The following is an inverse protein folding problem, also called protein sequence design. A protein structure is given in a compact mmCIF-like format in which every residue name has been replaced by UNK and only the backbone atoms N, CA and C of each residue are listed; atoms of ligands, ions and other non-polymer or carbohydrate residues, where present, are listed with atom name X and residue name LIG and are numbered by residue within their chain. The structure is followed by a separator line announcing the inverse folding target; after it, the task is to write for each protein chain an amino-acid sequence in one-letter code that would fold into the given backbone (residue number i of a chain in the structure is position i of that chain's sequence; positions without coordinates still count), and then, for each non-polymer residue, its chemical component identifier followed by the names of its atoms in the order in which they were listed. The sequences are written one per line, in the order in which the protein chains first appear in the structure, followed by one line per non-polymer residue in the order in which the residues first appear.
data_IF_807642730322
#
_entry.id   IF_807642730322
#
_cell.length_a   1.000
_cell.length_b   1.000
_cell.length_c   1.000
_cell.angle_alpha   90.00
_cell.angle_beta   90.00
_cell.angle_gamma   90.00
#
_symmetry.space_group_name_H-M   'P 1'
#
loop_
_entity.id
_entity.type
_entity.pdbx_description
1 polymer ?
#
# COMPACT_ATOMS: atom_id res chain seq x y z
N UNK A 1 0.09 -5.27 -13.11
CA UNK A 1 -0.38 -3.83 -13.33
C UNK A 1 0.52 -3.47 -14.32
N UNK A 2 1.53 -3.55 -14.98
CA UNK A 2 2.47 -3.55 -15.94
C UNK A 2 2.33 -4.09 -17.38
N UNK A 3 2.30 -5.39 -17.38
CA UNK A 3 2.02 -6.49 -17.96
C UNK A 3 0.48 -6.19 -18.76
N UNK A 4 -0.20 -5.60 -17.73
CA UNK A 4 -1.85 -5.38 -18.20
C UNK A 4 -2.31 -4.28 -19.04
N UNK A 5 -1.14 -3.36 -18.38
CA UNK A 5 -1.18 -1.55 -18.96
C UNK A 5 0.21 -0.86 -19.14
N UNK A 6 0.60 -1.28 -20.54
CA UNK A 6 1.96 -0.90 -21.04
C UNK A 6 2.19 0.62 -20.92
N UNK A 7 0.98 1.37 -20.48
CA UNK A 7 1.36 2.94 -20.34
C UNK A 7 1.11 3.04 -18.81
N UNK A 8 1.29 1.98 -18.02
CA UNK A 8 1.24 1.98 -16.73
C UNK A 8 2.99 2.79 -15.69
N UNK A 9 2.69 3.81 -14.98
CA UNK A 9 4.32 4.17 -15.46
C UNK A 9 4.40 4.04 -13.34
N UNK A 10 3.74 3.58 -12.47
CA UNK A 10 4.28 3.28 -11.44
C UNK A 10 5.88 3.20 -11.15
N UNK A 11 6.38 3.93 -10.47
CA UNK A 11 7.91 3.92 -9.65
C UNK A 11 8.03 3.67 -8.33
N UNK A 12 6.92 3.09 -7.79
CA UNK A 12 7.04 3.05 -6.15
C UNK A 12 8.26 2.21 -5.68
N UNK A 13 8.59 0.67 -6.46
CA UNK A 13 9.93 0.47 -5.98
C UNK A 13 11.14 0.87 -5.99
N UNK A 14 11.57 1.74 -7.62
CA UNK A 14 12.05 2.93 -7.83
C UNK A 14 12.78 3.74 -6.74
N UNK A 15 11.15 4.53 -6.31
CA UNK A 15 11.42 6.15 -5.89
C UNK A 15 11.93 5.31 -3.95
N UNK A 16 11.89 4.39 -3.85
CA UNK A 16 12.06 3.91 -1.88
C UNK A 16 13.56 2.97 -2.29
N UNK A 17 14.25 2.86 -3.31
CA UNK A 17 15.41 1.95 -3.37
C UNK A 17 16.68 2.98 -2.58
N UNK A 18 17.23 2.90 -1.97
CA UNK A 18 18.42 4.17 -1.32
C UNK A 18 19.48 3.44 -2.17
N UNK A 19 19.51 2.97 -2.82
CA UNK A 19 21.03 2.42 -3.74
C UNK A 19 20.44 2.44 -5.38
N UNK A 20 19.49 2.95 -5.55
CA UNK A 20 19.04 3.02 -7.07
C UNK A 20 18.97 1.88 -7.72
N UNK A 21 19.10 0.34 -6.97
CA UNK A 21 19.48 -1.01 -7.95
C UNK A 21 18.39 -1.30 -8.61
N UNK A 22 17.18 -0.29 -8.44
CA UNK A 22 15.80 -1.37 -9.35
C UNK A 22 15.88 0.00 -10.55
N UNK A 23 15.63 -0.77 -11.63
CA UNK A 23 14.69 -0.39 -13.01
C UNK A 23 13.48 -0.82 -13.49
N UNK A 24 12.80 0.18 -13.65
CA UNK A 24 11.45 -0.09 -13.97
C UNK A 24 11.33 0.02 -15.85
N UNK A 25 11.03 -1.26 -15.53
CA UNK A 25 10.81 -2.07 -17.42
C UNK A 25 9.49 -1.68 -17.72
N UNK A 26 8.83 -1.82 -18.81
CA UNK A 26 7.49 -2.27 -19.54
C UNK A 26 7.01 -2.77 -18.59
N UNK A 27 7.57 -4.49 -17.96
CA UNK A 27 6.50 -5.50 -17.73
C UNK A 27 6.60 -5.82 -16.17
N UNK A 28 7.89 -5.86 -15.96
CA UNK A 28 8.31 -6.38 -14.57
C UNK A 28 9.45 -5.05 -14.07
N UNK A 29 9.91 -4.94 -12.94
CA UNK A 29 10.73 -4.17 -12.25
C UNK A 29 11.86 -5.21 -12.42
N UNK A 30 13.35 -4.63 -12.70
CA UNK A 30 14.45 -5.29 -13.17
C UNK A 30 15.59 -4.99 -11.66
N UNK A 31 16.02 -5.48 -10.88
CA UNK A 31 16.80 -5.37 -9.78
C UNK A 31 18.38 -6.12 -10.00
N UNK A 32 19.68 -5.14 -9.63
CA UNK A 32 20.58 -5.21 -9.91
C UNK A 32 21.42 -5.99 -8.63
N UNK A 33 21.55 -7.46 -8.92
CA UNK A 33 21.74 -7.82 -7.47
C UNK A 33 23.38 -7.52 -6.42
N UNK A 34 24.42 -6.95 -8.05
CA UNK A 34 25.42 -6.30 -7.62
C UNK A 34 25.72 -5.29 -6.41
N UNK A 35 23.99 -4.11 -6.93
CA UNK A 35 23.85 -3.19 -5.85
C UNK A 35 22.91 -3.23 -4.94
N UNK A 36 22.56 -3.90 -5.19
CA UNK A 36 21.34 -4.19 -3.71
C UNK A 36 21.46 -5.05 -2.56
N UNK A 37 21.10 -3.75 -1.79
CA UNK A 37 21.54 -3.94 -0.30
C UNK A 37 20.79 -4.96 0.31
N UNK A 38 19.46 -5.67 -0.10
CA UNK A 38 18.84 -6.84 0.45
C UNK A 38 17.80 -5.98 1.64
N UNK A 39 17.57 -4.80 1.30
CA UNK A 39 16.87 -3.52 2.72
C UNK A 39 15.41 -3.88 2.56
N UNK A 40 15.14 -4.56 1.49
CA UNK A 40 13.45 -5.19 1.72
C UNK A 40 12.38 -4.07 1.45
N UNK A 41 12.83 -2.79 1.55
CA UNK A 41 11.37 -1.68 1.64
C UNK A 41 10.95 -1.65 0.22
N UNK A 42 11.30 -2.03 -0.72
CA UNK A 42 10.40 -2.59 -1.69
C UNK A 42 9.60 -3.42 -2.19
N UNK A 43 9.85 -4.45 -1.35
CA UNK A 43 8.56 -5.14 -0.95
C UNK A 43 7.45 -4.75 0.30
N UNK A 44 7.69 -3.78 1.06
CA UNK A 44 6.57 -3.38 1.60
C UNK A 44 5.56 -2.16 0.74
N UNK A 45 6.30 -1.23 -0.35
CA UNK A 45 5.84 -0.52 -1.01
C UNK A 45 5.03 -1.19 -2.27
N UNK A 46 5.25 -2.28 -2.64
CA UNK A 46 4.45 -2.69 -4.32
C UNK A 46 3.35 -2.52 -3.89
N UNK A 47 2.22 -2.16 -4.83
CA UNK A 47 1.17 -2.53 -5.03
C UNK A 47 0.67 -3.30 -5.34
N UNK A 48 1.38 -4.35 -5.95
CA UNK A 48 1.39 -5.43 -7.31
C UNK A 48 1.73 -6.58 -6.61
N UNK A 49 2.70 -6.97 -5.69
CA UNK A 49 3.55 -7.68 -5.28
C UNK A 49 4.47 -8.18 -6.60
N UNK A 50 4.47 -6.93 -7.39
CA UNK A 50 5.40 -7.73 -8.52
C UNK A 50 7.24 -7.88 -8.39
N UNK A 51 7.71 -7.68 -7.27
CA UNK A 51 9.20 -8.10 -6.72
C UNK A 51 9.07 -9.66 -6.22
N UNK A 52 9.86 -10.28 -7.16
CA UNK A 52 10.66 -11.81 -7.06
C UNK A 52 11.48 -11.96 -6.28
N UNK A 53 11.74 -13.06 -6.00
CA UNK A 53 12.90 -13.32 -5.05
C UNK A 53 13.66 -12.38 -4.09
N UNK A 54 12.91 -11.39 -3.74
CA UNK A 54 13.54 -10.51 -2.17
C UNK A 54 12.75 -11.34 -1.15
N UNK A 55 13.76 -11.33 -0.14
CA UNK A 55 12.54 -11.58 1.30
C UNK A 55 12.86 -11.17 2.11
N UNK A 56 11.46 -10.61 3.35
CA UNK A 56 11.79 -9.55 4.34
C UNK A 56 12.98 -10.04 5.50
N UNK A 57 13.28 -9.10 5.70
CA UNK A 57 14.13 -9.43 7.05
C UNK A 57 13.64 -10.09 8.34
N UNK A 58 14.59 -11.05 8.38
CA UNK A 58 14.62 -12.10 9.72
C UNK A 58 15.05 -11.24 10.96
N UNK A 59 13.97 -11.33 11.67
CA UNK A 59 14.48 -10.20 13.37
C UNK A 59 13.94 -11.42 14.32
N UNK A 60 14.66 -11.08 15.18
CA UNK A 60 14.85 -11.61 17.15
C UNK A 60 13.76 -10.76 17.48
N UNK A 61 12.65 -11.07 18.42
CA UNK A 61 12.43 -10.54 19.29
C UNK A 61 11.81 -11.22 20.88
N UNK A 62 11.75 -10.82 22.10
CA UNK A 62 11.55 -11.33 22.86
C UNK A 62 10.27 -10.88 23.36
N UNK A 63 9.09 -11.44 23.72
CA UNK A 63 7.54 -10.99 24.07
C UNK A 63 7.34 -9.96 23.23
N UNK A 64 7.23 -8.42 23.19
CA UNK A 64 7.19 -7.12 22.59
C UNK A 64 8.19 -6.22 22.36
N UNK A 65 9.33 -6.39 22.26
CA UNK A 65 10.41 -6.22 22.28
C UNK A 65 11.56 -6.74 21.35
N UNK A 66 12.30 -6.19 19.93
CA UNK A 66 12.67 -6.43 19.10
C UNK A 66 13.79 -6.47 19.72
N UNK A 67 15.13 -7.57 19.55
CA UNK A 67 16.12 -7.56 20.14
C UNK A 67 17.83 -7.49 19.33
N UNK A 68 18.56 -7.27 19.68
CA UNK A 68 20.20 -7.71 19.04
C UNK A 68 20.25 -9.32 18.20
N UNK A 69 21.25 -9.67 17.28
CA UNK A 69 21.68 -8.41 16.39
C UNK A 69 20.56 -7.89 15.55
N UNK A 70 21.12 -6.61 15.53
CA UNK A 70 20.38 -5.88 14.06
C UNK A 70 20.84 -5.89 12.93
N UNK A 71 20.73 -6.01 11.66
CA UNK A 71 21.10 -5.02 10.32
C UNK A 71 21.42 -3.68 10.82
N UNK A 72 22.75 -3.47 9.94
CA UNK A 72 23.09 -2.10 9.85
C UNK A 72 22.28 -1.01 9.21
N UNK A 73 21.47 -1.85 8.22
CA UNK A 73 20.18 -1.28 7.25
C UNK A 73 19.24 -0.85 8.14
N UNK A 74 18.72 0.64 8.29
CA UNK A 74 17.53 0.74 8.69
C UNK A 74 16.24 0.14 8.47
N UNK A 75 15.38 -0.28 9.14
CA UNK A 75 13.80 -0.57 8.84
C UNK A 75 13.42 0.20 8.20
N UNK A 76 12.07 -0.16 7.42
CA UNK A 76 11.25 0.64 6.72
C UNK A 76 9.67 0.76 8.05
N UNK A 77 9.12 2.10 8.34
CA UNK A 77 8.22 1.94 8.62
C UNK A 77 7.24 1.32 8.50
N UNK A 78 7.35 1.01 7.18
CA UNK A 78 5.70 0.06 7.00
C UNK A 78 6.17 -1.22 7.69
N UNK A 79 7.47 -1.90 7.57
CA UNK A 79 8.15 -3.31 7.57
C UNK A 79 7.80 -3.44 9.44
N UNK A 80 7.98 -1.93 10.23
CA UNK A 80 7.60 -1.94 11.48
C UNK A 80 6.36 -1.64 12.01
N UNK A 81 5.36 -1.26 10.81
CA UNK A 81 3.72 -1.12 11.50
C UNK A 81 3.31 -2.42 11.20
N UNK A 82 3.87 -3.66 10.21
CA UNK A 82 3.56 -5.00 10.16
C UNK A 82 4.10 -5.59 11.43
N UNK A 83 5.38 -5.19 12.45
CA UNK A 83 6.26 -6.11 13.63
C UNK A 83 5.02 -5.73 14.85
N UNK A 84 4.54 -4.78 14.62
CA UNK A 84 3.87 -3.69 15.45
C UNK A 84 2.46 -4.31 15.49
N UNK A 85 1.57 -4.85 14.41
CA UNK A 85 0.32 -5.48 14.24
C UNK A 85 0.62 -7.50 14.24
N UNK A 86 1.68 -7.87 13.46
CA UNK A 86 1.28 -9.47 13.78
C UNK A 86 1.96 -10.06 14.95
N UNK A 87 3.00 -9.49 15.47
CA UNK A 87 3.74 -9.99 16.31
C UNK A 87 3.90 -9.09 17.62
N UNK A 88 2.74 -8.07 17.79
CA UNK A 88 2.30 -7.15 19.11
C UNK A 88 3.39 -6.65 19.56
N UNK A 89 4.85 -6.28 18.52
CA UNK A 89 6.02 -5.32 19.30
C UNK A 89 5.90 -4.33 19.34
N UNK A 90 5.95 -3.65 20.79
CA UNK A 90 6.03 -2.16 21.12
C UNK A 90 7.61 -1.86 21.59
N UNK A 91 8.96 -2.72 21.62
CA UNK A 91 10.18 -1.96 22.05
C UNK A 91 11.09 -2.34 20.79
N UNK A 92 12.15 -1.72 20.99
CA UNK A 92 13.29 -2.15 20.29
C UNK A 92 14.85 -1.79 21.39
N UNK A 93 15.18 -2.63 21.42
CA UNK A 93 16.20 -3.19 22.62
C UNK A 93 17.53 -2.93 22.25
N UNK A 94 18.22 -1.16 22.18
CA UNK A 94 19.67 -1.32 21.42
C UNK A 94 20.00 0.48 21.76
N UNK A 95 21.47 0.32 21.79
CA UNK A 95 21.99 1.46 21.77
C UNK A 95 21.54 2.62 21.07
N UNK A 96 21.49 3.62 21.29
CA UNK A 96 20.66 4.55 20.21
C UNK A 96 22.07 5.35 19.29
N UNK A 97 23.16 5.65 20.10
CA UNK A 97 24.24 5.74 19.32
C UNK A 97 24.35 5.23 18.20
N UNK A 98 24.79 4.32 18.50
CA UNK A 98 25.01 2.57 17.75
C UNK A 98 24.55 2.57 16.22
N UNK A 99 22.60 3.12 16.66
CA UNK A 99 21.74 2.51 15.76
C UNK A 99 20.96 3.90 15.43
N UNK A 100 21.57 5.32 14.89
CA UNK A 100 20.86 5.99 14.61
C UNK A 100 19.79 6.37 13.61
N UNK A 101 19.94 5.48 12.59
CA UNK A 101 18.61 5.04 11.31
C UNK A 101 17.64 4.48 11.94
N UNK A 102 17.83 3.26 12.96
CA UNK A 102 16.41 2.82 13.79
C UNK A 102 15.87 3.72 14.70
N UNK A 103 16.85 4.97 15.23
CA UNK A 103 16.42 5.66 15.89
C UNK A 103 15.06 6.67 15.38
N UNK A 104 15.73 6.68 13.79
CA UNK A 104 14.28 7.70 12.99
C UNK A 104 13.91 6.75 12.79
N UNK A 105 13.81 5.23 12.59
CA UNK A 105 12.56 4.44 12.09
C UNK A 105 11.22 4.44 12.94
N UNK A 106 11.95 4.12 14.14
CA UNK A 106 11.12 4.45 15.57
C UNK A 106 10.46 5.74 15.57
N UNK A 107 10.89 6.55 15.41
CA UNK A 107 10.35 8.00 15.67
C UNK A 107 9.21 8.27 14.32
N UNK A 108 9.64 7.97 12.92
CA UNK A 108 8.85 8.19 12.38
C UNK A 108 7.54 7.02 12.30
N UNK A 109 7.77 6.00 12.17
CA UNK A 109 6.94 4.61 12.89
C UNK A 109 6.11 5.55 14.53
N UNK A 110 6.24 6.51 15.22
CA UNK A 110 5.93 6.50 16.65
C UNK A 110 5.18 7.70 15.88
N UNK A 111 4.70 8.61 14.83
CA UNK A 111 4.29 9.49 14.33
C UNK A 111 3.04 8.89 13.68
N UNK A 112 3.48 7.78 12.79
CA UNK A 112 2.43 7.05 12.05
C UNK A 112 1.11 6.67 13.43
N UNK A 113 1.92 5.77 14.43
CA UNK A 113 1.24 4.94 14.91
C UNK A 113 -0.04 5.93 15.80
N UNK A 114 0.58 7.51 16.30
CA UNK A 114 -0.33 8.34 16.84
C UNK A 114 -1.20 8.38 16.51
N UNK A 115 -1.12 8.69 15.10
CA UNK A 115 -2.42 9.06 13.81
C UNK A 115 -3.09 8.18 14.15
N UNK A 116 -3.18 6.72 14.42
CA UNK A 116 -3.85 5.32 14.15
C UNK A 116 -4.44 5.29 15.81
N UNK A 117 -4.34 6.44 16.46
CA UNK A 117 -4.38 6.18 18.04
C UNK A 117 -3.85 4.51 18.64
N UNK A 118 -2.86 4.32 18.36
CA UNK A 118 -2.11 2.94 18.36
C UNK A 118 -0.97 2.97 19.06
N UNK A 119 -0.50 2.28 20.14
CA UNK A 119 0.51 2.51 21.56
C UNK A 119 1.58 2.20 20.62
N UNK A 120 2.70 3.60 20.64
CA UNK A 120 4.04 3.86 20.33
C UNK A 120 5.09 2.78 20.86
N UNK A 121 5.76 2.76 19.91
CA UNK A 121 7.29 1.72 20.40
C UNK A 121 8.40 2.35 21.43
N UNK A 122 8.66 1.89 22.71
CA UNK A 122 9.88 2.47 22.92
C UNK A 122 11.10 1.99 22.82
N UNK A 123 12.46 2.61 22.46
CA UNK A 123 14.05 2.39 22.83
C UNK A 123 14.08 2.14 24.37
N UNK A 124 14.40 0.81 24.38
CA UNK A 124 15.24 0.30 25.49
C UNK A 124 16.82 0.29 25.22
N UNK A 125 17.09 0.33 26.90
CA UNK A 125 18.85 0.36 27.01
C UNK A 125 18.77 -0.86 26.55
N UNK A 126 20.19 -1.17 25.58
CA UNK A 126 20.02 -3.11 26.47
C UNK A 126 20.87 -3.65 28.12
N UNK A 127 20.62 -4.92 28.14
CA UNK A 127 20.64 -5.01 29.65
C UNK A 127 22.29 -4.80 29.85
N UNK A 128 22.43 -4.66 31.20
CA UNK A 128 24.24 -4.64 31.24
C UNK A 128 24.93 -5.55 31.51
N UNK A 129 25.52 -5.48 30.27
CA UNK A 129 26.56 -7.42 30.07
C UNK A 129 26.76 -8.11 31.77
N UNK A 130 26.29 -9.05 31.48
CA UNK A 130 26.69 -9.59 33.09
C UNK A 130 27.68 -10.04 32.95
N UNK A 131 29.11 -9.16 33.43
CA UNK A 131 30.38 -9.91 33.90
C UNK A 131 30.48 -11.00 34.58
N UNK A 132 30.32 -12.64 33.99
CA UNK A 132 30.89 -13.33 33.89
C UNK A 132 32.19 -13.84 35.08
N UNK A 133 32.44 -13.30 36.07
CA UNK A 133 33.78 -12.76 37.03
C UNK A 133 33.75 -14.44 37.55
N UNK A 134 33.16 -15.22 37.55
CA UNK A 134 33.19 -16.27 38.08
C UNK A 134 33.16 -17.94 37.56
N UNK A 135 34.32 -18.42 36.99
CA UNK A 135 34.40 -19.75 36.50
C UNK A 135 33.43 -20.45 37.43
N UNK A 136 32.95 -21.68 37.21
CA UNK A 136 31.89 -22.52 37.61
C UNK A 136 30.80 -22.26 38.41
N UNK A 137 29.73 -22.16 37.92
CA UNK A 137 29.09 -23.46 38.13
C UNK A 137 27.77 -23.33 37.40
N UNK A 138 27.21 -24.78 36.71
CA UNK A 138 26.59 -25.49 36.26
C UNK A 138 25.31 -24.76 36.72
N UNK A 139 24.69 -23.55 35.97
CA UNK A 139 23.59 -22.75 36.31
C UNK A 139 23.34 -22.80 34.27
N UNK A 140 22.44 -23.27 33.85
CA UNK A 140 21.86 -22.88 32.75
C UNK A 140 21.52 -20.71 32.68
N UNK A 141 22.21 -20.27 32.38
CA UNK A 141 22.28 -19.47 31.58
C UNK A 141 20.75 -19.14 31.13
N UNK A 142 20.13 -18.60 31.87
CA UNK A 142 18.36 -18.70 31.45
C UNK A 142 18.52 -18.11 29.53
N UNK A 143 18.11 -19.46 29.02
CA UNK A 143 18.15 -18.84 27.57
C UNK A 143 16.58 -18.04 27.31
N UNK A 144 16.90 -16.61 27.21
CA UNK A 144 15.92 -15.63 27.45
C UNK A 144 14.90 -16.20 25.85
N UNK A 145 13.94 -16.41 26.06
CA UNK A 145 13.14 -16.69 24.95
C UNK A 145 13.28 -16.16 24.03
N UNK A 146 13.90 -16.03 23.15
CA UNK A 146 14.56 -15.21 21.57
C UNK A 146 13.80 -16.25 20.36
N UNK A 147 12.94 -15.39 19.88
CA UNK A 147 12.04 -15.91 19.09
C UNK A 147 12.87 -15.14 17.74
N UNK A 148 12.77 -16.17 16.44
CA UNK A 148 13.11 -15.34 15.54
C UNK A 148 11.71 -15.58 14.24
N UNK A 149 11.61 -14.41 13.69
CA UNK A 149 10.77 -14.57 12.83
C UNK A 149 10.80 -13.01 11.45
N UNK A 150 9.81 -13.26 10.67
CA UNK A 150 9.53 -12.44 9.63
C UNK A 150 8.07 -11.32 9.63
N UNK A 151 7.64 -10.85 9.09
CA UNK A 151 6.49 -10.09 8.44
C UNK A 151 6.02 -10.14 7.35
N UNK A 152 4.64 -10.49 6.69
CA UNK A 152 4.19 -10.27 6.07
C UNK A 152 4.18 -9.77 4.53
N UNK A 153 4.80 -9.20 3.53
CA UNK A 153 5.13 -7.96 2.65
C UNK A 153 3.64 -7.67 1.88
N UNK A 154 3.99 -6.83 1.12
CA UNK A 154 3.14 -6.73 0.32
C UNK A 154 1.84 -5.02 0.57
N UNK A 155 1.66 -4.11 -0.53
CA UNK A 155 0.68 -3.82 0.68
C UNK A 155 -0.85 -3.97 0.41
N UNK A 156 -1.05 -5.04 0.14
CA UNK A 156 -2.01 -5.69 0.16
C UNK A 156 -2.22 -6.56 1.98
N UNK A 157 -1.15 -6.86 2.08
CA UNK A 157 -1.22 -7.53 3.49
C UNK A 157 -1.55 -6.29 4.51
N UNK A 158 -0.90 -4.99 4.07
CA UNK A 158 -1.11 -4.06 5.18
C UNK A 158 -2.15 -3.29 5.45
N UNK A 159 -2.74 -3.83 4.19
CA UNK A 159 -4.20 -3.24 3.73
C UNK A 159 -5.28 -4.19 4.80
N UNK A 160 -5.24 -5.20 4.43
CA UNK A 160 -5.58 -6.40 5.78
C UNK A 160 -5.47 -6.05 7.27
N UNK A 161 -4.44 -5.52 7.23
CA UNK A 161 -3.88 -5.96 8.39
C UNK A 161 -4.40 -5.17 9.24
N UNK A 162 -4.61 -3.37 8.62
CA UNK A 162 -5.01 -2.13 8.90
C UNK A 162 -5.94 -1.31 8.68
N UNK A 163 -7.18 -2.71 8.39
CA UNK A 163 -8.47 -2.42 8.20
C UNK A 163 -9.53 -1.20 8.43
N UNK A 164 -9.11 -0.54 9.78
CA UNK A 164 -9.63 0.64 10.37
C UNK A 164 -9.61 1.69 9.44
N UNK A 165 -8.43 1.92 8.78
CA UNK A 165 -7.61 3.01 8.29
C UNK A 165 -7.51 3.37 6.27
N UNK A 166 -7.98 4.15 6.08
CA UNK A 166 -7.08 3.97 4.60
C UNK A 166 -6.21 5.17 4.41
N UNK A 167 -5.17 5.20 3.12
CA UNK A 167 -4.59 5.82 3.14
C UNK A 167 -4.88 6.49 1.56
N UNK A 168 -6.13 5.99 1.29
CA UNK A 168 -6.16 6.28 -0.49
C UNK A 168 -8.05 6.48 -0.58
N UNK A 169 -8.45 7.48 -1.36
CA UNK A 169 -9.67 8.32 -1.45
C UNK A 169 -9.88 8.05 -2.93
N UNK A 170 -11.23 7.38 -3.26
CA UNK A 170 -11.82 7.47 -5.02
C UNK A 170 -12.34 9.13 -4.69
N UNK A 171 -11.65 10.26 -6.18
CA UNK A 171 -11.54 11.63 -6.57
C UNK A 171 -12.61 10.86 -7.99
N UNK A 172 -13.67 11.19 -8.59
CA UNK A 172 -14.35 10.80 -9.43
C UNK A 172 -15.29 12.17 -9.82
N UNK A 173 -14.74 12.41 -11.27
CA UNK A 173 -15.46 13.54 -12.24
C UNK A 173 -16.62 13.09 -12.18
N UNK A 174 -17.77 13.13 -11.85
CA UNK A 174 -19.30 13.00 -12.52
C UNK A 174 -19.83 13.31 -13.35
N UNK A 175 -19.15 14.83 -14.16
CA UNK A 175 -19.49 15.54 -15.25
C UNK A 175 -18.59 15.08 -16.55
N UNK A 176 -17.61 14.48 -16.26
CA UNK A 176 -16.63 13.68 -17.41
C UNK A 176 -16.80 12.13 -17.33
N UNK A 177 -17.28 11.88 -16.27
CA UNK A 177 -17.60 10.33 -16.43
C UNK A 177 -19.22 9.37 -16.72
N UNK A 178 -18.45 8.45 -18.07
CA UNK A 178 -19.47 8.27 -18.63
C UNK A 178 -20.03 6.88 -18.42
N UNK A 179 -19.88 6.42 -17.12
CA UNK A 179 -20.22 5.05 -16.37
C UNK A 179 -19.53 3.70 -16.90
N UNK A 180 -18.90 3.95 -17.92
CA UNK A 180 -18.43 2.44 -18.52
C UNK A 180 -17.81 1.42 -17.83
N UNK A 181 -17.24 1.62 -16.96
CA UNK A 181 -17.02 0.42 -15.79
C UNK A 181 -15.81 -0.04 -15.80
N UNK A 182 -14.54 0.37 -16.79
CA UNK A 182 -13.67 0.49 -17.16
C UNK A 182 -12.62 0.28 -15.77
N UNK A 183 -12.86 1.25 -14.97
CA UNK A 183 -12.09 1.58 -13.78
C UNK A 183 -12.44 -0.33 -12.83
N UNK A 184 -14.32 -0.25 -12.82
CA UNK A 184 -14.51 -1.31 -12.19
C UNK A 184 -13.69 -2.87 -12.27
N UNK A 185 -13.91 -2.84 -13.66
CA UNK A 185 -13.49 -4.22 -14.82
C UNK A 185 -11.66 -4.58 -13.66
N UNK A 186 -11.43 -3.22 -14.09
CA UNK A 186 -9.23 -3.40 -13.77
C UNK A 186 -8.93 -3.61 -12.32
N UNK A 187 -9.88 -3.36 -11.41
CA UNK A 187 -9.84 -3.64 -10.07
C UNK A 187 -9.53 -4.61 -9.93
N UNK A 188 -7.96 -5.23 -9.63
CA UNK A 188 -7.65 -6.08 -9.12
C UNK A 188 -8.18 -6.56 -7.77
N UNK A 189 -7.72 -5.41 -6.98
CA UNK A 189 -8.02 -5.62 -5.46
C UNK A 189 -9.78 -5.33 -5.48
N UNK A 190 -10.32 -5.34 -6.45
CA UNK A 190 -12.53 -5.12 -6.05
C UNK A 190 -12.39 -4.05 -4.65
N UNK A 191 -11.80 -3.30 -4.98
CA UNK A 191 -11.84 -1.88 -4.21
C UNK A 191 -12.99 -1.21 -5.02
N UNK A 192 -13.37 -1.48 -6.04
CA UNK A 192 -14.21 -0.91 -6.93
C UNK A 192 -15.28 -1.65 -7.55
N UNK A 193 -16.32 -1.29 -7.36
CA UNK A 193 -17.47 -2.21 -7.93
C UNK A 193 -18.66 -1.25 -8.02
N UNK A 194 -19.14 -1.70 -9.69
CA UNK A 194 -20.32 -1.42 -10.25
C UNK A 194 -21.43 -2.20 -10.78
N UNK A 195 -22.43 -1.54 -9.32
CA UNK A 195 -23.45 -2.27 -9.31
C UNK A 195 -24.85 -1.60 -9.06
N UNK A 196 -26.17 -2.23 -8.95
CA UNK A 196 -27.16 -2.05 -8.39
C UNK A 196 -27.23 -0.30 -8.91
N UNK A 197 -26.52 0.30 -9.52
CA UNK A 197 -26.93 1.91 -9.96
C UNK A 197 -26.17 2.48 -9.49
N UNK A 198 -24.99 2.05 -8.99
CA UNK A 198 -23.46 2.83 -8.24
C UNK A 198 -22.18 2.49 -8.17
N UNK A 199 -21.60 3.14 -8.53
CA UNK A 199 -20.16 2.87 -8.42
C UNK A 199 -20.09 3.34 -6.67
N UNK A 200 -19.62 2.13 -6.49
CA UNK A 200 -18.77 1.93 -4.77
C UNK A 200 -17.57 1.92 -4.88
N UNK A 201 -16.48 2.56 -3.93
CA UNK A 201 -15.33 2.23 -3.73
C UNK A 201 -15.50 1.94 -2.09
N UNK A 202 -14.73 0.82 -1.87
CA UNK A 202 -14.14 0.30 -0.90
C UNK A 202 -12.67 1.05 -0.73
N UNK A 203 -12.68 1.68 0.23
CA UNK A 203 -10.97 2.03 0.41
C UNK A 203 -10.43 1.43 1.44
N UNK A 204 -11.03 0.14 2.31
CA UNK A 204 -9.89 -0.58 3.21
C UNK A 204 -9.31 -1.27 1.83
N UNK A 205 -9.89 -2.23 0.63
CA UNK A 205 -9.54 -2.60 -0.05
C UNK A 205 -8.24 -2.13 -0.78
N UNK A 206 -8.00 -0.65 -0.81
CA UNK A 206 -7.80 -0.41 -2.71
C UNK A 206 -5.93 -0.06 -1.87
N UNK A 207 -5.01 -0.32 -2.92
CA UNK A 207 -3.72 0.08 -2.30
C UNK A 207 -3.22 1.11 -3.40
N UNK A 208 -4.21 2.15 -3.56
CA UNK A 208 -3.40 2.62 -4.70
C UNK A 208 -2.56 2.60 -5.83
N UNK A 209 -2.90 1.34 -6.44
CA UNK A 209 -2.17 1.12 -7.52
C UNK A 209 -2.54 1.91 -8.90
N UNK A 210 -3.50 2.65 -8.96
CA UNK A 210 -3.74 4.23 -10.49
C UNK A 210 -3.81 3.18 -11.36
N UNK A 211 -4.53 1.88 -11.24
CA UNK A 211 -4.74 1.24 -12.74
C UNK A 211 -6.19 1.72 -13.01
N UNK A 212 -7.09 2.11 -12.40
CA UNK A 212 -8.29 2.51 -12.28
C UNK A 212 -8.34 4.52 -13.15
N UNK A 213 -7.35 4.87 -12.76
CA UNK A 213 -6.77 6.06 -13.43
C UNK A 213 -6.68 6.12 -14.59
N UNK A 214 -5.42 4.60 -14.71
CA UNK A 214 -4.71 4.55 -16.11
C UNK A 214 -5.51 3.82 -17.62
N UNK A 215 -7.08 3.25 -16.85
CA UNK A 215 -7.43 2.75 -17.77
C UNK A 215 -8.94 3.46 -18.14
N UNK A 216 -9.11 5.18 -17.32
CA UNK A 216 -9.96 5.84 -17.43
C UNK A 216 -9.70 6.67 -18.77
N UNK A 217 -10.68 6.32 -20.09
CA UNK A 217 -10.59 7.31 -21.57
C UNK A 217 -10.67 8.76 -21.57
N UNK A 218 -11.57 9.12 -20.09
CA UNK A 218 -12.12 10.85 -20.20
C UNK A 218 -11.44 10.99 -19.09
N UNK A 219 -10.38 10.52 -18.33
CA UNK A 219 -9.84 10.88 -17.34
C UNK A 219 -10.50 11.14 -15.74
N UNK A 220 -11.57 10.36 -15.69
CA UNK A 220 -12.33 11.10 -14.53
C UNK A 220 -12.21 10.82 -13.19
N UNK A 221 -11.48 9.31 -13.44
CA UNK A 221 -10.85 8.73 -11.80
C UNK A 221 -9.99 9.33 -11.47
N UNK A 222 -9.49 9.73 -10.65
CA UNK A 222 -8.18 9.87 -9.57
C UNK A 222 -8.39 9.04 -8.22
N UNK A 223 -7.26 8.66 -7.77
CA UNK A 223 -6.98 7.93 -6.21
C UNK A 223 -6.15 9.45 -5.79
N UNK A 224 -6.62 9.67 -4.71
CA UNK A 224 -5.67 10.90 -3.32
C UNK A 224 -4.90 9.96 -2.38
N UNK A 225 -3.66 10.61 -2.28
CA UNK A 225 -2.96 10.26 -1.28
C UNK A 225 -3.67 11.28 0.34
N UNK A 226 -4.67 10.50 1.06
CA UNK A 226 -5.23 11.17 2.26
C UNK A 226 -5.36 9.75 3.21
N UNK A 227 -4.76 10.16 4.27
CA UNK A 227 -5.10 9.12 5.57
C UNK A 227 -6.48 9.71 6.22
N UNK A 228 -7.40 8.58 6.11
CA UNK A 228 -8.45 9.03 6.89
C UNK A 228 -9.07 7.43 7.65
N UNK A 229 -10.31 7.75 7.97
CA UNK A 229 -10.77 6.67 8.60
C UNK A 229 -11.47 5.22 7.36
N UNK A 230 -11.53 4.07 7.19
CA UNK A 230 -11.73 3.29 5.86
C UNK A 230 -13.93 3.74 6.03
N UNK A 231 -13.81 4.14 4.68
CA UNK A 231 -15.44 4.13 4.42
C UNK A 231 -15.84 3.97 2.72
N UNK A 232 -16.93 3.42 2.60
CA UNK A 232 -17.45 3.56 1.26
C UNK A 232 -17.68 5.07 0.74
N UNK A 233 -17.17 5.21 -0.61
CA UNK A 233 -17.61 5.64 -0.64
C UNK A 233 -18.78 5.42 -2.38
N UNK A 234 -20.16 6.01 -2.09
CA UNK A 234 -20.79 5.58 -3.36
C UNK A 234 -21.32 6.57 -4.61
N UNK A 235 -21.42 6.31 -5.57
CA UNK A 235 -21.75 7.52 -6.50
C UNK A 235 -22.51 6.69 -7.50
N UNK A 236 -23.90 7.31 -7.18
CA UNK A 236 -25.17 6.72 -7.88
C UNK A 236 -25.57 7.68 -9.14
N UNK A 237 -26.09 6.63 -10.29
CA UNK A 237 -26.09 7.18 -11.42
C UNK A 237 -27.27 6.94 -11.60
N UNK A 238 -28.17 7.80 -12.66
CA UNK A 238 -29.40 7.65 -13.34
C UNK A 238 -29.75 6.63 -14.94
N UNK A 239 -30.06 6.47 -15.18
CA UNK A 239 -30.85 5.34 -16.58
C UNK A 239 -31.44 6.35 -16.91
N UNK A 240 -30.77 7.41 -18.63
CA UNK A 240 -31.99 7.99 -18.97
C UNK A 240 -31.93 6.95 -20.81
N UNK A 241 -32.57 7.53 -21.53
CA UNK A 241 -33.11 7.60 -23.16
C UNK A 241 -32.44 8.70 -23.89
N UNK A 242 -31.36 8.51 -24.74
CA UNK A 242 -30.36 9.41 -25.36
C UNK A 242 -31.35 10.17 -26.51
N UNK A 243 -31.75 11.47 -26.42
CA UNK A 243 -32.55 12.30 -27.44
C UNK A 243 -32.45 12.26 -28.93
N UNK A 244 -31.23 12.10 -28.92
CA UNK A 244 -30.71 11.92 -30.69
C UNK A 244 -30.41 10.11 -31.05
N UNK A 245 -29.91 9.10 -30.17
CA UNK A 245 -30.43 7.82 -30.64
C UNK A 245 -31.01 6.57 -30.26
N UNK A 246 -31.80 7.16 -29.32
CA UNK A 246 -32.84 6.65 -28.69
C UNK A 246 -32.83 5.48 -27.32
N UNK A 247 -31.21 5.35 -27.26
CA UNK A 247 -30.49 4.45 -26.79
C UNK A 247 -30.35 4.56 -25.13
N UNK A 248 -30.62 3.75 -24.38
CA UNK A 248 -30.64 3.85 -22.81
C UNK A 248 -28.96 4.35 -22.44
N UNK A 249 -28.34 5.04 -21.17
CA UNK A 249 -27.11 5.21 -20.99
C UNK A 249 -27.21 5.84 -19.78
N UNK A 250 -26.59 6.16 -19.41
CA UNK A 250 -25.96 6.26 -18.01
C UNK A 250 -25.40 7.41 -17.02
N UNK A 251 -25.88 8.50 -16.72
CA UNK A 251 -25.24 9.78 -16.13
C UNK A 251 -24.99 10.01 -14.84
N UNK A 252 -24.33 10.84 -14.26
CA UNK A 252 -24.53 11.23 -13.17
C UNK A 252 -25.14 12.91 -12.99
N UNK A 253 -25.20 13.34 -14.19
CA UNK A 253 -25.86 14.66 -14.15
C UNK A 253 -27.52 14.56 -14.78
N UNK A 254 -28.87 14.92 -13.87
CA UNK A 254 -29.93 15.04 -14.78
C UNK A 254 -30.06 15.64 -15.79
N UNK A 255 -29.75 16.91 -15.81
CA UNK A 255 -29.64 17.50 -17.30
C UNK A 255 -29.13 16.78 -17.99
N UNK A 256 -28.25 16.02 -18.24
CA UNK A 256 -27.94 15.45 -19.70
C UNK A 256 -28.67 14.55 -20.16
N UNK A 257 -28.93 15.03 -21.61
CA UNK A 257 -30.10 14.39 -22.69
C UNK A 257 -29.67 13.69 -23.77
N UNK A 258 -28.52 13.83 -23.90
CA UNK A 258 -27.47 12.93 -24.78
C UNK A 258 -26.20 11.93 -24.49
N UNK A 259 -26.26 10.44 -24.98
CA UNK A 259 -25.04 9.56 -24.71
C UNK A 259 -23.82 10.54 -25.14
N UNK A 260 -22.67 9.40 -24.31
CA UNK A 260 -21.21 10.07 -24.73
C UNK A 260 -21.02 10.11 -25.96
N UNK A 261 -21.94 9.32 -27.08
CA UNK A 261 -21.48 9.23 -28.10
C UNK A 261 -21.92 9.77 -29.19
N UNK A 262 -23.24 10.37 -29.00
CA UNK A 262 -24.13 11.15 -29.34
C UNK A 262 -23.62 12.45 -29.20
N UNK A 263 -22.75 12.75 -28.05
CA UNK A 263 -22.38 14.40 -27.55
C UNK A 263 -20.81 14.24 -28.51
N UNK A 264 -20.65 13.69 -29.31
CA UNK A 264 -19.15 13.86 -29.42
C UNK A 264 -19.56 13.59 -30.90
N UNK A 265 -20.25 13.42 -31.53
CA UNK A 265 -20.27 13.46 -32.82
C UNK A 265 -21.16 14.29 -34.00
N UNK A 266 -21.17 15.61 -34.26
CA UNK A 266 -21.56 16.73 -34.79
C UNK A 266 -22.50 16.42 -35.93
N UNK A 267 -22.44 15.03 -36.66
CA UNK A 267 -23.17 14.82 -38.09
C UNK A 267 -23.60 13.76 -37.22
N UNK A 268 -25.22 13.49 -37.66
CA UNK A 268 -26.14 12.26 -37.53
C UNK A 268 -25.34 11.53 -38.05
N UNK A 269 -25.29 9.97 -37.44
CA UNK A 269 -25.31 8.37 -37.94
C UNK A 269 -26.94 8.98 -38.62
N UNK A 270 -27.07 9.52 -40.07
CA UNK A 270 -27.86 9.08 -40.62
C UNK A 270 -28.57 7.73 -41.09
N UNK A 271 -30.09 7.15 -40.45
CA UNK A 271 -30.88 6.55 -40.85
C UNK A 271 -30.61 5.56 -42.20
N UNK A 272 -30.28 4.26 -42.25
CA UNK A 272 -30.25 3.26 -43.09
C UNK A 272 -31.08 1.90 -42.70
#
# INVERSE_FOLDING_TARGET
MRKQFPRHDCQACVAVCPVQAITATSSTPTINELDCLQCGRCLFVCPADALQNLRPETRRYTASTLVAPFSTLEPSVEELLMWHKQHGIRAVEMEMDAFPGWVRAVATLNIRLRALNAPVWQILPPPPKAINTGRRHFIKASETDVQSATVSIGLRARRQAFSAISEYQLSLDQGQCTVCGACARVCGERALSLSEGALTFSSSSCTGCNSCAVVCPVKAVRIEKQLSENRVQRFSWIQKSCHCCHRAFYTFDPETERCAVCQRHQYGMREA
#
